data_IF_731826231787
#
_entry.id   IF_731826231787
#
_cell.length_a   1.000
_cell.length_b   1.000
_cell.length_c   1.000
_cell.angle_alpha   90.00
_cell.angle_beta   90.00
_cell.angle_gamma   90.00
#
_symmetry.space_group_name_H-M   'P 1'
#
loop_
_entity.id
_entity.type
_entity.pdbx_description
1 polymer ?
#
# COMPACT_ATOMS: atom_id res chain seq x y z
N UNK A 1 -10.69 -4.97 -18.55
CA UNK A 1 -9.28 -4.02 -18.50
C UNK A 1 -8.27 -5.33 -19.68
N UNK A 2 -8.15 -6.51 -19.00
CA UNK A 2 -7.52 -6.81 -19.84
C UNK A 2 -7.45 -6.85 -22.02
N UNK A 3 -8.72 -6.58 -22.44
CA UNK A 3 -8.50 -6.24 -24.04
C UNK A 3 -8.37 -4.65 -23.77
N UNK A 4 -8.12 -3.79 -22.56
CA UNK A 4 -7.56 -1.96 -22.77
C UNK A 4 -5.89 -2.03 -22.74
N UNK A 5 -5.64 -3.21 -21.82
CA UNK A 5 -4.20 -2.83 -21.78
C UNK A 5 -3.37 -3.99 -23.10
N UNK A 6 -4.16 -4.93 -23.99
CA UNK A 6 -4.05 -5.18 -25.17
C UNK A 6 -4.12 -4.31 -26.25
N UNK A 7 -4.41 -3.34 -26.25
CA UNK A 7 -4.72 -2.25 -27.51
C UNK A 7 -3.42 -1.45 -27.42
N UNK A 8 -3.17 -1.27 -26.38
CA UNK A 8 -1.85 0.13 -26.05
C UNK A 8 -0.70 -0.66 -26.64
N UNK A 9 -0.40 -2.12 -27.28
CA UNK A 9 1.07 -1.93 -28.42
C UNK A 9 0.97 -1.86 -29.64
N UNK A 10 -0.53 -1.63 -30.01
CA UNK A 10 -1.01 -1.45 -31.38
C UNK A 10 0.02 -0.08 -32.18
N UNK A 11 -0.44 1.42 -31.45
CA UNK A 11 -0.41 2.82 -31.90
C UNK A 11 1.02 3.39 -32.43
N UNK A 12 2.27 2.17 -32.70
CA UNK A 12 3.21 2.90 -32.67
C UNK A 12 4.20 2.24 -34.18
N UNK A 13 2.98 2.17 -35.10
CA UNK A 13 3.51 1.33 -36.27
C UNK A 13 3.12 2.08 -37.60
N UNK A 14 3.23 3.20 -37.86
CA UNK A 14 3.22 3.79 -39.77
C UNK A 14 4.10 5.23 -39.20
N UNK A 15 4.51 6.00 -40.60
CA UNK A 15 5.29 5.14 -41.87
C UNK A 15 5.88 6.08 -42.17
N UNK A 16 7.26 5.45 -42.61
CA UNK A 16 8.22 6.23 -42.47
C UNK A 16 9.42 5.52 -43.91
N UNK A 17 9.16 5.72 -44.97
CA UNK A 17 9.65 5.12 -46.39
C UNK A 17 10.94 6.03 -46.60
N UNK A 18 12.05 5.28 -46.10
CA UNK A 18 13.48 5.86 -46.45
C UNK A 18 13.96 6.68 -47.73
N UNK A 19 14.64 7.50 -47.21
CA UNK A 19 15.05 8.23 -49.01
C UNK A 19 16.41 8.43 -48.02
N UNK A 20 17.61 8.21 -48.66
CA UNK A 20 19.43 8.39 -48.06
C UNK A 20 19.33 9.85 -49.01
N UNK A 21 20.09 10.97 -47.54
CA UNK A 21 20.97 11.94 -47.65
C UNK A 21 21.76 12.38 -47.00
N UNK A 22 22.77 12.16 -47.60
CA UNK A 22 24.24 13.52 -47.22
C UNK A 22 24.87 13.44 -46.15
N UNK A 23 25.58 13.42 -45.28
CA UNK A 23 26.38 14.02 -43.97
C UNK A 23 26.18 15.51 -44.59
N UNK A 24 26.13 16.31 -43.42
CA UNK A 24 26.81 18.05 -42.90
C UNK A 24 27.05 17.92 -41.30
N UNK A 25 27.98 18.66 -41.34
CA UNK A 25 28.33 18.59 -39.71
C UNK A 25 28.03 19.60 -38.85
N UNK A 26 27.49 19.67 -38.07
CA UNK A 26 27.10 20.75 -37.03
C UNK A 26 28.46 20.91 -35.91
N UNK A 27 28.48 22.58 -35.96
CA UNK A 27 29.49 22.86 -35.16
C UNK A 27 28.99 22.72 -33.42
N UNK A 28 30.63 23.05 -32.58
CA UNK A 28 30.13 22.70 -31.04
C UNK A 28 29.66 24.22 -30.44
N UNK A 29 28.61 23.99 -29.78
CA UNK A 29 28.22 24.40 -28.90
C UNK A 29 29.28 24.74 -27.87
N UNK A 30 29.28 26.29 -26.90
CA UNK A 30 30.17 26.79 -25.86
C UNK A 30 29.18 26.04 -24.68
N UNK A 31 30.72 26.30 -23.44
CA UNK A 31 30.32 26.27 -21.98
C UNK A 31 29.51 27.40 -21.94
N UNK A 32 28.14 26.54 -20.50
CA UNK A 32 27.80 28.16 -20.13
C UNK A 32 28.48 28.48 -18.45
N UNK A 33 28.65 29.61 -18.25
CA UNK A 33 29.44 29.95 -16.91
C UNK A 33 27.93 30.37 -15.96
N UNK A 34 28.01 29.76 -14.94
CA UNK A 34 27.20 30.17 -13.87
C UNK A 34 27.61 31.70 -13.33
N UNK A 35 26.56 32.64 -12.82
CA UNK A 35 26.34 34.19 -12.31
C UNK A 35 25.95 33.79 -11.14
N UNK A 36 27.03 34.37 -10.31
CA UNK A 36 26.31 34.09 -8.74
C UNK A 36 25.46 35.16 -8.28
N UNK A 37 25.10 34.85 -6.63
CA UNK A 37 24.53 35.62 -5.75
C UNK A 37 23.36 36.23 -6.16
N UNK A 38 21.90 36.05 -5.37
CA UNK A 38 21.30 37.21 -4.51
C UNK A 38 21.20 37.32 -3.37
N UNK A 39 20.79 38.82 -2.66
CA UNK A 39 21.19 38.97 -1.75
C UNK A 39 19.69 38.52 -0.97
N UNK A 40 19.51 38.01 0.43
CA UNK A 40 18.00 37.96 1.02
C UNK A 40 18.17 38.65 2.50
N UNK A 41 17.24 39.85 1.87
CA UNK A 41 17.09 41.18 2.78
C UNK A 41 16.06 40.97 3.96
N UNK A 42 16.29 40.27 5.29
CA UNK A 42 15.44 40.74 6.62
C UNK A 42 14.37 41.69 6.53
N UNK A 43 13.08 41.06 6.47
CA UNK A 43 11.89 41.60 7.29
C UNK A 43 11.44 41.10 8.13
N UNK A 44 11.30 41.30 9.18
CA UNK A 44 10.38 40.78 10.45
C UNK A 44 8.55 41.23 10.03
N UNK A 45 7.59 40.82 10.31
CA UNK A 45 6.58 40.91 10.32
C UNK A 45 5.66 41.92 11.78
N UNK A 46 5.38 43.16 11.99
CA UNK A 46 4.55 43.57 12.78
C UNK A 46 3.28 42.77 14.08
N UNK A 47 3.24 42.84 14.63
CA UNK A 47 2.20 42.29 15.46
C UNK A 47 1.53 43.41 16.11
N UNK A 48 0.12 42.49 16.45
CA UNK A 48 -1.18 43.27 17.25
C UNK A 48 -1.38 45.01 17.15
N UNK A 49 -2.74 45.21 17.22
CA UNK A 49 -3.60 46.12 17.86
C UNK A 49 -4.63 46.03 17.66
N UNK A 50 -5.78 46.40 19.03
CA UNK A 50 -7.28 46.56 19.27
C UNK A 50 -7.46 47.66 20.03
N UNK A 51 -8.88 47.82 20.02
CA UNK A 51 -9.20 47.92 20.89
C UNK A 51 -11.20 48.19 20.72
N UNK A 52 -12.41 48.80 21.61
CA UNK A 52 -12.75 48.28 21.89
C UNK A 52 -14.48 48.22 22.34
N UNK A 53 -15.32 47.52 22.95
CA UNK A 53 -16.91 47.61 23.47
C UNK A 53 -17.97 47.99 23.22
N UNK A 54 -19.10 47.27 23.16
CA UNK A 54 -19.98 47.55 23.98
C UNK A 54 -21.52 46.41 24.18
N UNK A 55 -21.72 46.39 25.37
CA UNK A 55 -23.00 46.03 25.73
C UNK A 55 -23.78 44.98 25.70
N UNK A 56 -24.73 44.32 26.19
CA UNK A 56 -25.71 43.12 26.19
C UNK A 56 -27.20 44.10 26.24
N UNK A 57 -28.22 43.48 26.09
CA UNK A 57 -28.85 42.69 26.94
C UNK A 57 -29.37 41.68 26.47
N UNK A 58 -29.78 40.80 27.51
CA UNK A 58 -31.06 40.09 28.34
C UNK A 58 -32.10 39.03 27.78
N UNK A 59 -32.77 38.22 28.27
CA UNK A 59 -33.97 37.39 28.35
C UNK A 59 -35.09 38.00 28.82
N UNK A 60 -35.99 36.93 28.11
CA UNK A 60 -37.65 36.60 29.49
C UNK A 60 -37.55 35.16 29.05
N UNK A 61 -37.65 34.27 30.06
CA UNK A 61 -38.14 33.11 30.57
C UNK A 61 -39.55 33.11 30.66
N UNK A 62 -40.03 31.51 30.07
CA UNK A 62 -41.15 31.54 30.66
C UNK A 62 -41.29 29.62 30.99
N UNK A 63 -42.05 29.51 32.14
CA UNK A 63 -42.28 28.61 33.00
C UNK A 63 -43.55 27.98 32.77
N UNK A 64 -43.77 26.74 32.98
CA UNK A 64 -45.07 26.13 33.40
C UNK A 64 -44.32 25.09 34.32
N UNK A 65 -44.63 24.85 35.49
CA UNK A 65 -45.13 23.22 36.34
C UNK A 65 -46.42 23.31 36.72
N UNK A 66 -47.19 22.36 36.84
CA UNK A 66 -46.63 20.84 37.70
C UNK A 66 -47.46 19.97 37.59
N UNK A 67 -47.93 18.75 38.44
CA UNK A 67 -46.72 18.27 39.48
C UNK A 67 -47.44 16.47 39.23
N UNK A 68 -47.03 15.94 40.38
CA UNK A 68 -47.09 14.43 40.81
C UNK A 68 -46.52 13.00 40.16
N UNK A 69 -45.62 12.90 41.36
CA UNK A 69 -44.78 11.38 41.03
C UNK A 69 -45.50 10.31 41.94
N UNK A 70 -44.79 9.73 42.62
CA UNK A 70 -43.31 9.12 41.91
C UNK A 70 -43.27 7.06 42.18
N UNK A 71 -42.61 7.27 41.64
CA UNK A 71 -41.73 5.66 41.57
C UNK A 71 -40.50 5.38 40.99
N UNK A 72 -39.53 4.47 40.87
CA UNK A 72 -38.67 3.64 40.51
C UNK A 72 -37.61 3.82 39.45
N UNK A 73 -36.22 4.08 40.03
CA UNK A 73 -35.30 3.68 39.13
C UNK A 73 -35.49 2.82 37.75
N UNK A 74 -34.66 3.70 36.75
CA UNK A 74 -33.97 2.83 35.75
C UNK A 74 -33.10 3.86 34.86
N UNK A 75 -31.69 3.45 34.81
CA UNK A 75 -30.56 3.95 34.72
C UNK A 75 -30.50 2.91 32.99
N UNK A 76 -30.51 4.07 32.13
CA UNK A 76 -30.28 3.58 30.43
C UNK A 76 -29.28 4.09 29.97
N UNK A 77 -28.12 3.72 30.18
CA UNK A 77 -26.86 4.52 29.19
C UNK A 77 -27.00 3.42 27.81
N UNK A 78 -26.57 4.28 26.64
CA UNK A 78 -26.62 3.66 25.45
C UNK A 78 -25.87 3.03 25.18
N UNK A 79 -25.90 1.19 24.52
CA UNK A 79 -25.18 0.48 24.21
C UNK A 79 -24.86 0.22 23.24
N UNK A 80 -23.46 0.50 22.23
CA UNK A 80 -23.05 0.56 21.24
C UNK A 80 -22.27 -1.01 21.33
N UNK A 81 -22.84 -1.18 20.41
CA UNK A 81 -22.55 -3.00 19.73
C UNK A 81 -21.30 -2.63 19.55
N UNK A 82 -20.16 -3.40 20.66
CA UNK A 82 -19.15 -3.89 19.71
C UNK A 82 -18.79 -5.43 19.42
N UNK A 83 -19.25 -6.23 18.35
CA UNK A 83 -19.26 -7.07 18.18
C UNK A 83 -17.89 -7.89 17.08
N UNK A 84 -16.95 -7.38 17.71
CA UNK A 84 -15.34 -7.98 17.95
C UNK A 84 -15.30 -9.43 18.76
N UNK A 85 -14.65 -10.54 17.65
CA UNK A 85 -14.28 -11.38 18.67
C UNK A 85 -14.23 -11.40 20.24
N UNK A 86 -15.15 -12.49 20.91
CA UNK A 86 -15.01 -12.94 22.20
C UNK A 86 -13.93 -14.18 22.11
N UNK A 87 -12.75 -14.63 23.26
CA UNK A 87 -12.03 -15.71 23.21
C UNK A 87 -13.42 -16.30 24.15
N UNK A 88 -12.97 -17.41 23.65
CA UNK A 88 -14.26 -18.25 24.69
C UNK A 88 -13.00 -19.13 26.54
N UNK A 89 -13.66 -18.34 27.34
CA UNK A 89 -13.19 -18.79 28.51
C UNK A 89 -13.21 -20.20 28.97
N UNK A 90 -12.01 -20.86 29.25
CA UNK A 90 -11.89 -22.17 29.40
C UNK A 90 -12.81 -21.97 30.94
N UNK A 91 -13.83 -23.74 31.62
CA UNK A 91 -14.11 -23.18 32.64
C UNK A 91 -12.87 -23.45 34.31
N UNK A 92 -13.05 -22.82 35.14
CA UNK A 92 -12.59 -23.06 36.73
C UNK A 92 -11.77 -24.03 36.96
N UNK A 93 -10.78 -23.87 37.43
CA UNK A 93 -10.33 -24.42 38.76
C UNK A 93 -9.78 -23.45 39.78
N UNK A 94 -9.83 -23.81 41.06
CA UNK A 94 -9.53 -22.59 42.11
C UNK A 94 -8.35 -21.81 41.95
N UNK A 95 -8.47 -20.18 42.09
CA UNK A 95 -7.18 -19.38 42.29
C UNK A 95 -7.33 -18.07 42.40
N UNK A 96 -8.48 -17.49 43.07
CA UNK A 96 -9.00 -16.47 42.56
C UNK A 96 -8.41 -14.76 42.94
N UNK A 97 -7.04 -15.02 43.47
CA UNK A 97 -6.84 -13.84 43.59
C UNK A 97 -5.55 -13.43 42.47
N UNK A 98 -4.54 -14.01 42.20
CA UNK A 98 -3.45 -13.96 41.06
C UNK A 98 -4.11 -14.26 39.80
N UNK A 99 -5.11 -14.45 39.74
CA UNK A 99 -5.52 -15.00 38.05
C UNK A 99 -6.41 -13.96 37.58
N UNK A 100 -6.82 -12.90 38.27
CA UNK A 100 -7.88 -12.11 37.88
C UNK A 100 -7.04 -11.13 37.62
N UNK A 101 -6.23 -10.54 38.52
CA UNK A 101 -5.09 -9.38 38.42
C UNK A 101 -4.32 -9.60 37.16
N UNK A 102 -3.62 -11.00 36.57
CA UNK A 102 -3.37 -11.41 35.84
C UNK A 102 -4.16 -11.02 34.42
N UNK A 103 -5.30 -11.47 34.55
CA UNK A 103 -6.14 -11.66 33.52
C UNK A 103 -6.22 -10.49 32.68
N UNK A 104 -6.99 -9.20 33.95
CA UNK A 104 -6.96 -8.01 33.56
C UNK A 104 -5.93 -7.19 33.15
N UNK A 105 -5.01 -7.48 33.54
CA UNK A 105 -3.36 -6.77 33.15
C UNK A 105 -3.31 -7.10 31.59
N UNK A 106 -3.33 -8.22 31.61
CA UNK A 106 -3.35 -8.83 30.24
C UNK A 106 -4.32 -8.00 29.46
N UNK A 107 -5.25 -8.11 29.67
CA UNK A 107 -6.54 -7.46 28.64
C UNK A 107 -5.75 -6.57 28.37
N UNK A 108 -6.05 -5.47 29.01
CA UNK A 108 -5.89 -3.55 29.21
C UNK A 108 -4.23 -3.49 28.17
N UNK A 109 -3.25 -4.46 28.82
CA UNK A 109 -1.94 -4.55 27.61
C UNK A 109 -2.46 -4.99 26.38
N UNK A 110 -3.26 -5.60 26.10
CA UNK A 110 -3.82 -6.10 24.86
C UNK A 110 -4.63 -5.18 23.95
N UNK A 111 -5.59 -4.19 24.69
CA UNK A 111 -6.51 -3.53 23.89
C UNK A 111 -5.55 -2.01 24.17
N UNK A 112 -4.58 -1.85 24.93
CA UNK A 112 -3.53 -0.73 24.36
C UNK A 112 -2.71 -1.02 23.17
N UNK A 113 -2.16 -1.73 23.41
CA UNK A 113 -1.33 -2.51 22.22
C UNK A 113 -2.86 -2.39 20.96
N UNK A 114 -3.63 -2.78 20.84
CA UNK A 114 -5.07 -2.86 19.46
C UNK A 114 -5.20 -1.42 19.30
N UNK A 115 -5.20 -0.65 20.48
CA UNK A 115 -5.41 1.32 20.00
C UNK A 115 -4.03 1.80 19.49
N UNK A 116 -2.71 1.50 20.07
CA UNK A 116 -1.65 2.36 19.72
C UNK A 116 -1.08 1.44 17.79
N UNK A 117 -1.41 0.19 17.89
CA UNK A 117 -1.36 -0.42 16.35
C UNK A 117 -2.33 0.30 15.58
N UNK A 118 -3.43 0.35 16.02
CA UNK A 118 -4.59 1.00 14.59
C UNK A 118 -4.22 2.44 14.80
N UNK A 119 -3.82 3.39 16.00
CA UNK A 119 -3.17 4.95 15.81
C UNK A 119 -1.96 4.73 14.90
N UNK A 120 -1.07 3.82 14.76
CA UNK A 120 0.42 4.18 14.08
C UNK A 120 -0.19 3.54 12.63
N UNK A 121 -0.99 2.67 12.42
CA UNK A 121 -1.58 2.41 10.79
C UNK A 121 -2.01 3.26 10.18
N UNK A 122 -2.99 4.58 10.94
CA UNK A 122 -3.68 5.59 11.13
C UNK A 122 -2.61 7.20 10.72
N UNK A 123 -1.59 6.99 11.36
CA UNK A 123 -0.58 8.01 11.26
C UNK A 123 0.34 7.80 9.79
N UNK A 124 0.20 6.33 9.07
CA UNK A 124 0.93 6.55 7.99
C UNK A 124 0.28 6.95 6.58
N UNK A 125 -1.32 7.84 7.31
CA UNK A 125 -1.33 8.41 6.16
C UNK A 125 -0.29 10.07 5.50
N UNK A 126 -0.22 10.15 7.22
CA UNK A 126 1.07 11.51 7.02
C UNK A 126 2.27 11.22 6.46
N UNK A 127 3.05 10.56 6.02
CA UNK A 127 4.53 10.03 5.07
C UNK A 127 3.93 9.89 3.77
N UNK A 128 2.55 9.46 3.61
CA UNK A 128 2.18 8.85 2.58
C UNK A 128 1.38 9.80 1.47
N UNK A 129 1.01 11.23 2.08
CA UNK A 129 0.84 12.21 1.71
C UNK A 129 1.91 13.61 1.50
N UNK A 130 2.72 13.24 2.60
CA UNK A 130 3.83 14.01 2.06
C UNK A 130 4.70 13.98 0.81
N UNK A 131 4.80 12.20 0.74
CA UNK A 131 5.38 11.67 -0.72
C UNK A 131 4.34 12.44 -1.42
N UNK A 132 3.21 12.22 -1.63
CA UNK A 132 2.46 12.37 -2.80
C UNK A 132 1.96 13.56 -2.92
N UNK A 133 2.00 14.41 -2.26
CA UNK A 133 1.49 16.11 -2.59
C UNK A 133 2.89 16.60 -3.41
N UNK A 134 3.88 16.81 -3.22
CA UNK A 134 5.15 17.27 -3.94
C UNK A 134 4.90 16.78 -5.54
N UNK A 135 4.64 15.62 -6.09
CA UNK A 135 4.10 15.25 -7.44
C UNK A 135 2.75 15.99 -7.76
N UNK A 136 1.71 15.99 -7.09
CA UNK A 136 0.78 16.79 -7.04
C UNK A 136 1.19 18.22 -7.92
N UNK A 137 1.31 18.95 -6.86
CA UNK A 137 1.76 20.44 -6.93
C UNK A 137 2.93 20.47 -8.18
N UNK A 138 3.78 19.85 -8.23
CA UNK A 138 4.58 19.96 -9.32
C UNK A 138 4.07 20.17 -10.95
N UNK A 139 2.89 18.96 -10.71
CA UNK A 139 1.93 18.57 -12.09
C UNK A 139 1.54 19.87 -12.16
N UNK A 140 0.88 20.05 -11.20
CA UNK A 140 -0.49 21.33 -11.54
C UNK A 140 0.18 22.24 -11.97
N UNK A 141 1.95 22.72 -11.49
CA UNK A 141 2.38 23.89 -12.03
C UNK A 141 2.63 23.80 -13.18
N UNK A 142 3.24 22.66 -13.97
CA UNK A 142 3.80 22.27 -15.02
C UNK A 142 2.27 22.29 -15.98
N UNK A 143 1.24 22.29 -15.55
CA UNK A 143 -0.10 22.04 -16.68
C UNK A 143 -0.49 23.46 -16.48
N UNK A 144 -0.48 24.58 -15.34
CA UNK A 144 -0.63 26.01 -15.38
C UNK A 144 0.19 26.31 -16.49
N UNK A 145 1.48 26.19 -16.15
CA UNK A 145 2.70 26.43 -16.71
C UNK A 145 2.44 26.33 -18.98
N UNK A 146 1.62 25.07 -19.22
CA UNK A 146 1.38 24.73 -20.55
C UNK A 146 3.02 23.91 -20.97
N UNK A 147 3.91 23.83 -19.68
CA UNK A 147 4.37 22.28 -19.54
C UNK A 147 4.44 21.31 -19.85
N UNK A 148 3.82 20.80 -21.06
CA UNK A 148 3.00 19.30 -20.92
C UNK A 148 4.28 18.17 -21.23
N UNK A 149 5.62 18.78 -21.29
CA UNK A 149 6.48 17.50 -21.68
C UNK A 149 7.29 17.15 -20.56
N UNK A 150 6.96 17.94 -19.35
CA UNK A 150 7.43 16.93 -17.65
C UNK A 150 6.45 16.39 -17.70
N UNK A 151 4.88 16.12 -18.12
CA UNK A 151 4.30 15.12 -17.54
C UNK A 151 3.95 13.96 -18.27
N UNK A 152 4.71 14.25 -19.98
CA UNK A 152 5.52 12.84 -21.09
C UNK A 152 5.77 12.41 -20.34
N UNK A 153 6.82 12.70 -19.38
CA UNK A 153 8.42 11.84 -18.82
C UNK A 153 7.57 11.10 -17.73
N UNK A 154 6.14 10.94 -17.00
CA UNK A 154 5.77 10.76 -16.01
C UNK A 154 5.13 9.03 -16.80
N UNK A 155 6.00 7.82 -15.73
CA UNK A 155 5.15 6.49 -16.54
C UNK A 155 3.74 6.25 -16.35
N UNK A 156 2.58 6.83 -16.49
CA UNK A 156 1.32 6.57 -16.34
C UNK A 156 0.80 5.08 -15.98
N UNK A 157 1.50 3.99 -16.83
CA UNK A 157 1.22 2.47 -16.50
C UNK A 157 1.99 2.20 -15.28
N UNK A 158 2.99 3.17 -14.57
CA UNK A 158 3.48 3.17 -13.32
C UNK A 158 1.94 3.43 -12.20
N UNK A 159 1.86 4.31 -12.67
CA UNK A 159 0.95 4.99 -11.60
C UNK A 159 -0.69 3.84 -11.77
N UNK A 160 -1.05 3.47 -12.74
CA UNK A 160 -2.18 2.47 -12.96
C UNK A 160 -2.26 1.38 -12.29
N UNK A 161 -0.81 0.72 -11.82
CA UNK A 161 -0.33 -0.34 -11.21
C UNK A 161 -0.48 -0.13 -9.82
N UNK A 162 -0.47 1.37 -9.51
CA UNK A 162 -0.23 2.18 -7.85
C UNK A 162 -1.89 2.16 -7.48
N UNK A 163 -2.52 2.40 -8.51
CA UNK A 163 -4.06 2.87 -8.50
C UNK A 163 -4.61 1.31 -8.64
N UNK A 164 -4.69 0.41 -9.24
CA UNK A 164 -5.32 -0.95 -9.29
C UNK A 164 -4.65 -1.75 -7.70
N UNK A 165 -3.28 -1.49 -7.05
CA UNK A 165 -2.88 -2.22 -6.34
C UNK A 165 -3.99 -1.94 -4.73
N UNK A 166 -3.60 -0.03 -5.02
CA UNK A 166 -4.39 0.25 -3.88
C UNK A 166 -6.04 -0.18 -3.78
N UNK A 167 -6.60 0.34 -4.90
CA UNK A 167 -8.33 -0.24 -5.22
C UNK A 167 -8.31 -1.86 -4.86
N UNK A 168 -7.62 -2.38 -5.10
CA UNK A 168 -7.36 -4.00 -4.62
C UNK A 168 -7.10 -3.72 -3.03
N UNK A 169 -6.41 -3.43 -2.63
CA UNK A 169 -6.51 -3.25 -0.96
C UNK A 169 -7.27 -2.63 -0.49
N UNK A 170 -7.86 -1.56 -0.97
CA UNK A 170 -9.56 -1.05 -0.26
C UNK A 170 -10.00 -2.20 -0.31
N UNK A 171 -10.16 -2.59 -1.14
CA UNK A 171 -11.87 -3.94 -1.06
C UNK A 171 -11.01 -4.79 -0.07
N UNK A 172 -9.83 -5.51 -0.08
CA UNK A 172 -8.99 -6.53 1.01
C UNK A 172 -9.82 -5.99 2.21
N UNK A 173 -9.25 -4.94 2.50
CA UNK A 173 -9.31 -3.67 4.09
C UNK A 173 -10.76 -3.34 4.34
N UNK A 174 -11.35 -3.33 3.28
CA UNK A 174 -12.97 -3.16 3.71
C UNK A 174 -13.60 -4.53 4.26
N UNK A 175 -13.66 -5.68 3.69
CA UNK A 175 -13.87 -7.00 3.79
C UNK A 175 -13.51 -6.69 5.17
N UNK A 176 -12.42 -6.61 5.43
CA UNK A 176 -12.04 -7.03 6.85
C UNK A 176 -12.29 -6.13 7.85
N UNK A 177 -13.16 -4.91 7.50
CA UNK A 177 -13.55 -3.55 8.14
C UNK A 177 -12.19 -2.82 9.31
N UNK A 178 -11.06 -2.81 8.44
CA UNK A 178 -9.56 -2.32 9.35
C UNK A 178 -10.01 -0.88 8.47
N UNK A 179 -10.50 0.14 9.37
CA UNK A 179 -10.78 0.95 9.22
C UNK A 179 -9.44 1.83 8.98
N UNK A 180 -8.25 1.85 9.64
CA UNK A 180 -6.70 2.59 9.22
C UNK A 180 -6.62 2.25 8.25
N UNK A 181 -6.36 1.20 7.62
CA UNK A 181 -6.02 0.78 6.35
C UNK A 181 -7.00 0.68 5.10
N UNK A 182 -8.13 0.64 5.75
CA UNK A 182 -9.33 1.50 4.73
C UNK A 182 -8.99 3.00 4.13
N UNK A 183 -8.49 3.86 5.41
CA UNK A 183 -8.31 5.03 4.87
C UNK A 183 -7.29 5.32 4.23
N UNK A 184 -5.73 4.76 4.13
CA UNK A 184 -4.19 4.59 3.72
C UNK A 184 -4.95 4.22 2.58
N UNK A 185 -5.66 3.45 2.06
CA UNK A 185 -5.44 2.67 0.97
C UNK A 185 -6.95 3.86 0.03
N UNK A 186 -7.50 3.95 0.53
CA UNK A 186 -8.70 5.32 0.02
C UNK A 186 -7.47 6.69 -0.39
N UNK A 187 -6.64 6.86 0.09
CA UNK A 187 -5.39 7.85 0.18
C UNK A 187 -4.75 7.66 -1.17
N UNK A 188 -4.39 6.38 -0.98
CA UNK A 188 -3.11 6.07 -2.12
C UNK A 188 -4.06 6.81 -3.86
N UNK A 189 -5.58 5.60 -3.29
CA UNK A 189 -6.55 5.97 -4.52
C UNK A 189 -6.35 6.63 -5.45
N UNK A 190 -7.09 8.03 -4.58
CA UNK A 190 -7.71 9.35 -4.98
C UNK A 190 -6.42 10.19 -5.18
N UNK A 191 -5.52 10.15 -4.44
CA UNK A 191 -4.01 11.16 -4.62
C UNK A 191 -3.50 10.55 -6.12
N UNK A 192 -3.39 8.92 -6.16
CA UNK A 192 -2.67 8.29 -7.35
C UNK A 192 -3.56 8.62 -8.49
N UNK A 193 -5.15 9.03 -8.89
CA UNK A 193 -5.82 9.20 -9.55
C UNK A 193 -6.28 10.46 -9.93
N UNK A 194 -5.84 11.43 -8.85
CA UNK A 194 -5.21 13.33 -9.58
C UNK A 194 -4.52 13.39 -10.17
N UNK A 195 -3.06 12.06 -9.51
CA UNK A 195 -1.65 12.44 -10.71
C UNK A 195 -2.51 11.35 -12.65
N UNK A 196 -3.47 10.76 -12.15
CA UNK A 196 -4.06 9.90 -13.58
C UNK A 196 -4.73 11.08 -14.38
N UNK A 197 -5.15 12.05 -13.50
CA UNK A 197 -6.22 12.83 -14.52
C UNK A 197 -5.28 14.01 -14.94
N UNK A 198 -4.19 14.20 -13.85
CA UNK A 198 -2.96 15.23 -14.74
C UNK A 198 -2.08 14.78 -15.83
N UNK A 199 -1.99 13.72 -15.66
CA UNK A 199 -1.11 12.91 -16.95
C UNK A 199 -2.47 12.54 -18.33
N UNK A 200 -3.61 12.72 -17.97
CA UNK A 200 -4.04 12.93 -19.29
C UNK A 200 -4.78 14.13 -19.92
N UNK A 201 -5.02 15.19 -18.46
CA UNK A 201 -4.83 16.42 -19.20
C UNK A 201 -3.50 16.84 -19.73
N UNK A 202 -2.20 16.46 -19.79
CA UNK A 202 -1.21 16.65 -20.45
C UNK A 202 -1.52 15.85 -21.96
N UNK A 203 -2.17 15.08 -21.82
CA UNK A 203 -2.23 13.71 -23.14
C UNK A 203 -0.98 12.92 -23.14
N UNK A 204 -0.52 12.92 -22.02
CA UNK A 204 0.40 11.69 -21.13
C UNK A 204 -0.86 10.24 -21.20
N UNK A 205 -1.62 10.06 -21.06
CA UNK A 205 -2.46 9.02 -21.21
C UNK A 205 -3.04 8.96 -21.67
N UNK A 206 -3.75 8.20 -22.93
CA UNK A 206 -4.56 8.21 -23.65
C UNK A 206 -5.96 8.25 -23.44
N UNK A 207 -6.76 9.38 -23.55
CA UNK A 207 -8.14 9.25 -22.99
C UNK A 207 -8.74 8.07 -22.88
N UNK A 208 -8.97 6.68 -23.90
CA UNK A 208 -9.69 5.78 -23.96
C UNK A 208 -9.83 4.70 -22.78
N UNK A 209 -8.26 5.15 -22.31
CA UNK A 209 -7.50 4.30 -20.93
C UNK A 209 -8.10 5.44 -20.25
N UNK A 210 -7.98 6.52 -19.98
CA UNK A 210 -8.05 7.55 -18.90
C UNK A 210 -9.77 7.11 -18.38
N UNK A 211 -11.11 7.28 -19.56
CA UNK A 211 -12.21 7.10 -18.86
C UNK A 211 -12.57 5.78 -18.30
N UNK A 212 -11.86 4.17 -18.70
CA UNK A 212 -12.37 3.24 -18.21
C UNK A 212 -11.75 2.62 -16.96
N UNK A 213 -10.28 3.60 -16.49
CA UNK A 213 -9.58 3.94 -15.55
C UNK A 213 -10.91 4.52 -14.45
N UNK A 214 -10.92 5.60 -14.81
CA UNK A 214 -11.84 6.72 -13.82
C UNK A 214 -13.76 5.69 -13.68
N UNK A 215 -14.04 5.10 -14.32
CA UNK A 215 -15.24 4.35 -14.34
C UNK A 215 -14.79 3.09 -13.15
N UNK A 216 -13.47 2.22 -13.41
CA UNK A 216 -13.13 1.37 -12.23
C UNK A 216 -13.19 2.04 -10.96
N UNK A 217 -12.39 2.97 -11.31
CA UNK A 217 -12.26 3.80 -9.62
C UNK A 217 -13.28 4.09 -8.82
N UNK A 218 -14.30 5.20 -9.95
CA UNK A 218 -15.37 5.89 -9.13
C UNK A 218 -16.78 4.43 -8.72
N UNK A 219 -16.56 3.10 -9.55
CA UNK A 219 -17.24 2.06 -9.04
C UNK A 219 -16.64 1.26 -8.11
N UNK A 220 -15.40 1.28 -7.53
CA UNK A 220 -14.41 0.83 -6.73
C UNK A 220 -14.12 1.37 -5.05
N UNK A 221 -14.35 2.72 -5.25
CA UNK A 221 -14.92 3.53 -4.35
C UNK A 221 -16.47 3.17 -3.74
N UNK A 222 -17.06 3.65 -4.75
CA UNK A 222 -18.52 3.16 -4.11
C UNK A 222 -18.68 1.93 -3.78
N UNK A 223 -18.11 0.97 -4.23
CA UNK A 223 -18.74 -0.75 -3.93
C UNK A 223 -18.00 -0.43 -2.72
N UNK A 224 -16.59 -0.41 -2.26
CA UNK A 224 -16.23 -0.46 -0.99
C UNK A 224 -16.60 0.23 -0.48
N UNK A 225 -16.59 1.10 0.11
CA UNK A 225 -17.25 1.64 1.43
C UNK A 225 -19.09 2.03 1.06
N UNK A 226 -19.52 1.14 0.17
CA UNK A 226 -21.27 0.58 0.50
C UNK A 226 -20.81 -1.20 1.41
N UNK A 227 -20.15 -1.47 0.84
CA UNK A 227 -19.24 -2.73 1.52
C UNK A 227 -18.99 -2.80 2.98
N UNK A 228 -18.18 -1.51 3.31
CA UNK A 228 -17.70 -1.46 4.63
C UNK A 228 -18.95 -1.10 5.41
N UNK A 229 -19.54 0.05 5.47
CA UNK A 229 -21.12 0.38 5.88
C UNK A 229 -21.73 -0.91 6.03
N UNK A 230 -21.92 -1.84 5.41
CA UNK A 230 -22.90 -3.39 5.08
C UNK A 230 -24.39 -3.09 4.48
N UNK A 231 -24.21 -1.42 3.41
CA UNK A 231 -25.20 -1.64 2.45
C UNK A 231 -25.18 -2.23 1.22
N UNK A 232 -24.53 -2.93 1.22
CA UNK A 232 -24.27 -3.69 -0.37
C UNK A 232 -24.46 -5.37 0.24
N UNK A 233 -25.26 -5.55 -0.83
CA UNK A 233 -25.59 -6.94 -1.34
C UNK A 233 -24.69 -7.95 -1.68
N UNK A 234 -24.52 -9.08 -0.65
CA UNK A 234 -23.34 -9.93 -0.96
C UNK A 234 -23.64 -10.58 -2.26
N UNK A 235 -24.74 -10.46 -3.30
CA UNK A 235 -24.72 -10.97 -4.83
C UNK A 235 -23.73 -9.78 -5.54
N UNK A 236 -23.72 -8.58 -5.14
CA UNK A 236 -22.88 -7.31 -5.75
C UNK A 236 -21.78 -6.97 -5.05
N UNK A 237 -21.51 -7.63 -4.04
CA UNK A 237 -19.82 -7.44 -3.70
C UNK A 237 -19.11 -8.89 -3.73
N UNK A 238 -19.66 -10.28 -4.59
CA UNK A 238 -19.28 -10.98 -4.82
C UNK A 238 -19.03 -11.02 -5.96
N UNK A 239 -19.86 -10.74 -7.21
CA UNK A 239 -19.40 -9.80 -8.12
C UNK A 239 -18.36 -9.00 -8.75
N UNK A 240 -17.79 -8.12 -7.24
CA UNK A 240 -16.95 -6.74 -7.24
C UNK A 240 -15.39 -8.03 -6.68
N UNK A 241 -15.58 -8.74 -5.82
CA UNK A 241 -14.50 -9.70 -5.74
C UNK A 241 -14.03 -10.56 -6.87
N UNK A 242 -14.96 -10.87 -7.84
CA UNK A 242 -14.31 -12.22 -8.83
C UNK A 242 -13.64 -10.70 -9.90
N UNK A 243 -14.67 -9.66 -10.45
CA UNK A 243 -13.84 -8.94 -11.11
C UNK A 243 -12.46 -8.42 -10.87
N UNK A 244 -12.14 -7.76 -9.47
CA UNK A 244 -11.23 -7.36 -9.07
C UNK A 244 -9.95 -8.78 -9.26
N UNK A 245 -10.49 -10.60 -8.72
CA UNK A 245 -9.54 -11.48 -8.95
C UNK A 245 -9.34 -11.00 -10.13
N UNK A 246 -10.17 -11.63 -11.35
CA UNK A 246 -10.05 -11.85 -12.66
C UNK A 246 -8.77 -10.09 -13.15
N UNK A 247 -9.35 -9.10 -13.09
CA UNK A 247 -8.07 -7.64 -12.90
C UNK A 247 -6.81 -8.18 -12.52
N UNK A 248 -6.69 -8.12 -11.35
CA UNK A 248 -5.43 -8.83 -10.52
C UNK A 248 -4.40 -9.72 -11.40
N UNK A 249 -5.15 -10.73 -11.53
CA UNK A 249 -4.59 -12.02 -12.31
C UNK A 249 -4.06 -11.83 -13.46
N UNK A 250 -4.94 -10.67 -14.33
CA UNK A 250 -4.42 -10.47 -15.59
C UNK A 250 -3.50 -9.33 -15.57
N UNK A 251 -3.65 -8.77 -14.47
CA UNK A 251 -2.42 -7.29 -15.00
C UNK A 251 -1.42 -7.78 -14.07
N UNK A 252 -1.25 -8.37 -13.30
CA UNK A 252 0.38 -8.76 -12.33
C UNK A 252 1.27 -9.68 -13.36
N UNK A 253 0.82 -10.98 -14.10
CA UNK A 253 2.06 -11.33 -15.01
C UNK A 253 2.29 -10.03 -16.23
N UNK A 254 1.11 -9.37 -16.60
CA UNK A 254 1.75 -8.24 -17.71
C UNK A 254 2.48 -7.34 -17.21
N UNK A 255 2.32 -6.91 -15.82
CA UNK A 255 2.98 -5.75 -15.64
C UNK A 255 4.04 -6.46 -15.05
N UNK A 256 4.48 -7.22 -14.94
CA UNK A 256 6.15 -8.33 -14.31
C UNK A 256 6.43 -8.44 -15.79
N UNK A 257 5.95 -8.56 -16.94
CA UNK A 257 6.64 -8.98 -18.65
C UNK A 257 7.00 -7.49 -19.01
N UNK A 258 6.07 -6.67 -18.71
CA UNK A 258 6.57 -5.26 -19.36
C UNK A 258 7.88 -4.95 -18.73
N UNK A 259 7.92 -4.93 -17.12
CA UNK A 259 9.25 -4.73 -16.68
C UNK A 259 10.33 -4.90 -17.09
N UNK A 260 10.63 -5.81 -18.06
CA UNK A 260 11.83 -6.07 -18.71
C UNK A 260 11.93 -5.83 -20.16
N UNK A 261 11.05 -5.15 -20.89
CA UNK A 261 11.19 -4.54 -22.30
C UNK A 261 12.31 -3.47 -21.92
N UNK A 262 12.69 -3.42 -22.91
CA UNK A 262 12.86 -4.29 -24.45
C UNK A 262 14.05 -5.36 -24.67
N UNK A 263 14.29 -5.93 -22.96
CA UNK A 263 15.31 -7.50 -23.08
C UNK A 263 14.50 -8.68 -23.41
N UNK A 264 13.37 -8.50 -22.87
CA UNK A 264 11.74 -9.56 -23.59
C UNK A 264 11.01 -8.70 -24.78
N UNK A 265 10.49 -9.04 -25.28
CA UNK A 265 9.58 -9.01 -26.68
C UNK A 265 8.91 -8.29 -26.31
N UNK A 266 7.96 -7.18 -26.60
CA UNK A 266 6.80 -6.65 -26.24
C UNK A 266 5.81 -7.43 -26.53
N UNK A 267 5.07 -7.67 -25.90
CA UNK A 267 3.97 -9.01 -25.45
C UNK A 267 2.92 -8.71 -24.46
N UNK A 268 1.90 -8.58 -25.06
CA UNK A 268 0.15 -8.78 -24.33
C UNK A 268 -0.47 -9.88 -23.94
N UNK A 269 0.44 -11.23 -24.60
CA UNK A 269 0.61 -12.53 -24.27
C UNK A 269 0.02 -13.10 -22.56
N UNK A 270 1.39 -12.60 -21.83
CA UNK A 270 1.19 -12.98 -20.64
C UNK A 270 -0.21 -12.56 -19.66
N UNK A 271 -0.61 -11.40 -19.61
CA UNK A 271 -1.99 -11.05 -19.49
C UNK A 271 -3.44 -11.59 -19.81
N UNK A 272 -3.32 -11.62 -21.13
CA UNK A 272 -4.58 -12.64 -21.51
C UNK A 272 -4.30 -14.05 -21.48
N UNK A 273 -3.40 -14.84 -21.40
CA UNK A 273 -3.26 -16.22 -21.16
C UNK A 273 -3.62 -16.14 -19.28
N UNK A 274 -3.05 -15.15 -18.48
CA UNK A 274 -3.60 -15.12 -17.46
C UNK A 274 -4.80 -14.81 -17.59
N UNK A 275 -5.73 -13.99 -17.51
CA UNK A 275 -7.17 -13.33 -17.88
C UNK A 275 -7.76 -14.55 -17.86
N UNK A 276 -7.49 -15.41 -19.18
CA UNK A 276 -8.33 -17.10 -19.52
C UNK A 276 -8.35 -17.71 -18.25
N UNK A 277 -7.03 -18.23 -17.91
CA UNK A 277 -7.08 -18.88 -16.44
C UNK A 277 -7.93 -18.60 -15.60
N UNK A 278 -8.05 -16.96 -15.11
CA UNK A 278 -8.52 -16.37 -13.61
C UNK A 278 -10.28 -16.76 -14.23
N UNK A 279 -10.64 -16.50 -15.25
CA UNK A 279 -12.07 -16.30 -15.90
C UNK A 279 -12.06 -17.80 -15.61
N UNK A 280 -11.70 -19.08 -15.95
CA UNK A 280 -11.94 -20.31 -16.08
C UNK A 280 -11.97 -20.85 -14.53
N UNK A 281 -11.01 -20.28 -13.58
CA UNK A 281 -11.03 -19.95 -12.20
C UNK A 281 -12.17 -19.97 -11.38
N UNK A 282 -12.41 -18.71 -11.64
CA UNK A 282 -13.48 -18.37 -11.00
C UNK A 282 -14.86 -18.70 -11.72
N UNK A 283 -15.16 -19.09 -12.64
CA UNK A 283 -15.88 -19.93 -12.97
C UNK A 283 -16.57 -21.29 -12.68
N UNK A 284 -15.52 -22.16 -12.55
CA UNK A 284 -15.61 -23.08 -11.79
C UNK A 284 -15.15 -23.25 -9.84
N UNK A 285 -14.74 -21.89 -9.66
CA UNK A 285 -15.52 -22.03 -7.94
C UNK A 285 -16.82 -21.30 -8.31
N UNK A 286 -18.02 -20.52 -8.93
CA UNK A 286 -19.13 -20.52 -8.43
C UNK A 286 -20.05 -21.06 -9.33
N UNK A 287 -19.38 -22.53 -10.08
CA UNK A 287 -20.05 -23.73 -10.04
C UNK A 287 -20.57 -25.10 -9.18
N UNK A 288 -19.51 -24.32 -8.31
CA UNK A 288 -19.45 -25.78 -7.12
C UNK A 288 -18.38 -26.52 -8.08
N UNK A 289 -17.90 -26.57 -8.73
CA UNK A 289 -16.73 -27.74 -9.30
C UNK A 289 -15.84 -27.29 -8.79
N UNK A 290 -15.05 -26.69 -8.14
CA UNK A 290 -14.14 -26.87 -7.02
C UNK A 290 -14.07 -27.51 -5.62
N UNK A 291 -12.98 -28.32 -4.83
CA UNK A 291 -13.47 -28.25 -3.74
C UNK A 291 -13.85 -26.69 -2.51
N UNK A 292 -13.95 -27.23 -1.58
CA UNK A 292 -13.91 -26.09 -0.64
C UNK A 292 -12.77 -25.35 -0.48
N UNK A 293 -11.67 -26.26 -0.32
CA UNK A 293 -10.59 -25.89 -0.73
C UNK A 293 -10.02 -24.58 -1.34
N UNK A 294 -10.24 -25.24 -2.52
CA UNK A 294 -10.47 -24.57 -3.87
C UNK A 294 -10.78 -23.29 -3.96
N UNK A 295 -12.32 -23.08 -3.52
CA UNK A 295 -13.37 -21.60 -3.62
C UNK A 295 -12.78 -20.85 -2.38
N UNK A 296 -12.56 -21.71 -1.24
CA UNK A 296 -11.38 -20.64 -0.16
C UNK A 296 -10.07 -20.04 -0.75
N UNK A 297 -9.44 -21.11 -2.11
CA UNK A 297 -8.04 -20.44 -2.77
C UNK A 297 -8.73 -19.30 -3.64
N UNK A 298 -9.43 -19.38 -4.50
CA UNK A 298 -10.04 -18.16 -5.16
C UNK A 298 -10.41 -17.12 -4.92
N UNK A 299 -11.44 -17.19 -3.55
CA UNK A 299 -11.56 -15.79 -2.58
C UNK A 299 -10.54 -15.40 -2.05
N UNK A 300 -8.99 -15.84 -2.06
CA UNK A 300 -7.97 -15.26 -1.35
C UNK A 300 -7.09 -14.55 -2.18
N UNK A 301 -7.07 -15.01 -3.26
CA UNK A 301 -6.22 -14.61 -4.98
C UNK A 301 -6.22 -12.76 -5.03
N UNK A 302 -7.44 -12.52 -4.68
CA UNK A 302 -7.56 -10.63 -5.11
C UNK A 302 -6.40 -10.32 -4.05
N UNK A 303 -6.76 -10.36 -2.61
CA UNK A 303 -5.87 -10.31 -1.53
C UNK A 303 -3.99 -10.42 -1.96
N UNK A 304 -3.75 -11.72 -2.71
CA UNK A 304 -2.88 -11.75 -2.78
C UNK A 304 -2.21 -11.08 -4.06
N UNK A 305 -2.35 -10.66 -4.92
CA UNK A 305 -2.75 -10.11 -6.26
C UNK A 305 -2.48 -8.70 -6.37
N UNK A 306 -3.13 -8.56 -4.97
CA UNK A 306 -2.78 -6.80 -4.68
C UNK A 306 -1.89 -6.64 -4.00
N UNK A 307 -1.51 -7.36 -3.30
CA UNK A 307 -0.39 -7.44 -1.97
C UNK A 307 1.31 -7.97 -3.24
N UNK A 308 1.08 -8.57 -4.44
CA UNK A 308 2.14 -8.75 -5.30
C UNK A 308 2.26 -7.84 -6.23
N UNK A 309 0.98 -7.09 -6.52
CA UNK A 309 1.15 -5.85 -7.74
C UNK A 309 2.03 -4.79 -6.75
N UNK A 310 1.83 -4.51 -5.38
CA UNK A 310 2.23 -3.55 -4.68
C UNK A 310 3.62 -3.81 -4.96
N UNK A 311 3.87 -5.05 -4.53
CA UNK A 311 5.18 -5.70 -4.32
C UNK A 311 6.18 -5.35 -5.55
N UNK A 312 5.60 -5.75 -6.58
CA UNK A 312 6.50 -5.51 -7.65
C UNK A 312 6.30 -3.70 -7.93
N UNK A 313 5.84 -3.35 -7.44
CA UNK A 313 6.58 -1.44 -7.98
C UNK A 313 8.30 -1.40 -7.10
N UNK A 314 8.12 -1.85 -6.67
CA UNK A 314 10.47 -1.44 -5.99
C UNK A 314 10.68 -2.18 -6.86
N UNK A 315 10.15 -3.83 -7.35
CA UNK A 315 11.14 -4.25 -8.59
C UNK A 315 10.81 -3.82 -9.44
N UNK A 316 10.63 -3.34 -10.47
CA UNK A 316 10.47 -2.74 -11.38
C UNK A 316 11.45 -1.22 -11.32
N UNK A 317 11.46 -0.22 -9.89
CA UNK A 317 12.24 0.66 -10.13
C UNK A 317 13.80 0.15 -9.99
N UNK A 318 13.62 -0.70 -9.31
CA UNK A 318 15.11 -1.28 -8.90
C UNK A 318 15.63 -1.54 -10.21
N UNK A 319 15.00 -2.58 -10.99
CA UNK A 319 15.19 -2.80 -12.43
C UNK A 319 15.77 -1.37 -13.07
N UNK A 320 14.66 -0.48 -13.22
CA UNK A 320 14.91 0.64 -14.19
C UNK A 320 16.34 0.98 -13.63
N UNK A 321 16.48 1.27 -12.43
CA UNK A 321 17.70 1.85 -11.75
C UNK A 321 19.25 0.92 -12.27
N UNK A 322 18.88 -0.21 -12.04
CA UNK A 322 20.05 -1.17 -12.30
C UNK A 322 20.63 -0.69 -13.92
N UNK A 323 19.22 -0.77 -14.61
CA UNK A 323 19.77 -0.90 -16.26
C UNK A 323 20.32 0.75 -16.48
N UNK A 324 20.21 1.83 -15.62
CA UNK A 324 20.45 3.13 -15.97
C UNK A 324 20.88 3.95 -14.44
N UNK A 325 21.83 3.40 -14.03
CA UNK A 325 22.57 3.97 -12.58
C UNK A 325 22.05 5.07 -12.43
N UNK A 326 22.23 6.10 -13.06
CA UNK A 326 21.85 8.02 -13.23
C UNK A 326 20.90 8.34 -12.67
N UNK A 327 19.69 7.29 -12.44
CA UNK A 327 18.51 7.78 -12.16
C UNK A 327 18.41 7.47 -11.06
N UNK A 328 19.05 6.96 -10.17
CA UNK A 328 19.36 6.81 -8.85
C UNK A 328 19.52 7.50 -8.36
N UNK A 329 20.64 9.00 -8.45
CA UNK A 329 20.87 10.26 -8.22
C UNK A 329 19.45 11.41 -8.47
N UNK A 330 18.67 10.25 -9.10
CA UNK A 330 16.93 11.85 -9.49
C UNK A 330 16.12 11.15 -8.40
N UNK A 331 16.44 10.07 -7.49
CA UNK A 331 15.65 9.64 -6.68
C UNK A 331 15.50 10.59 -5.30
N UNK A 332 14.64 10.86 -4.98
CA UNK A 332 14.54 11.85 -3.29
C UNK A 332 14.76 10.65 -2.42
N UNK A 333 15.72 10.97 -0.97
CA UNK A 333 16.29 10.50 -0.43
C UNK A 333 14.97 10.72 0.92
N UNK A 334 14.72 11.47 0.89
CA UNK A 334 13.33 12.02 1.54
C UNK A 334 12.05 11.10 1.56
N UNK A 335 11.87 11.12 -0.36
CA UNK A 335 10.80 10.30 -0.56
C UNK A 335 11.16 9.25 -0.33
N UNK A 336 11.81 8.14 -0.27
CA UNK A 336 12.72 7.10 0.19
C UNK A 336 12.70 6.51 1.70
N UNK A 337 12.80 7.61 2.13
CA UNK A 337 12.56 7.60 3.79
C UNK A 337 11.32 7.62 4.21
N UNK A 338 10.35 8.47 3.38
CA UNK A 338 8.49 8.67 4.36
C UNK A 338 8.02 7.05 3.43
N UNK A 339 8.41 6.67 2.28
CA UNK A 339 8.08 5.44 2.05
C UNK A 339 8.57 4.36 2.82
N UNK A 340 9.39 4.24 3.77
CA UNK A 340 10.15 3.20 4.65
C UNK A 340 9.34 3.53 6.23
N UNK A 341 9.28 4.68 6.71
CA UNK A 341 7.95 5.04 7.31
C UNK A 341 6.50 4.68 7.59
N UNK A 342 6.36 5.18 6.15
CA UNK A 342 4.73 4.70 5.99
C UNK A 342 4.34 3.18 6.02
N UNK A 343 5.04 3.12 5.22
CA UNK A 343 5.10 1.29 5.24
C UNK A 343 5.12 0.55 6.40
N UNK A 344 6.25 0.92 7.13
CA UNK A 344 6.74 0.44 8.53
C UNK A 344 5.85 0.79 9.65
N UNK A 345 4.65 1.55 9.72
CA UNK A 345 4.15 1.79 10.66
C UNK A 345 2.64 1.00 10.57
N UNK A 346 2.68 0.75 9.56
CA UNK A 346 1.38 -0.42 9.19
C UNK A 346 1.85 -1.73 9.95
N UNK A 347 3.29 -2.09 9.79
CA UNK A 347 4.04 -3.50 10.39
C UNK A 347 3.09 -3.72 11.74
N UNK A 348 3.05 -3.04 12.87
CA UNK A 348 2.73 -3.49 13.59
C UNK A 348 0.96 -4.03 13.95
N UNK A 349 0.22 -2.92 13.15
CA UNK A 349 -1.05 -3.60 13.07
C UNK A 349 -1.39 -4.76 12.36
N UNK A 350 -0.49 -5.14 11.15
CA UNK A 350 -0.54 -6.38 10.71
C UNK A 350 -0.11 -7.53 10.97
N UNK A 351 0.72 -7.47 12.48
CA UNK A 351 1.79 -8.52 13.16
C UNK A 351 0.66 -8.93 13.96
N UNK A 352 -0.57 -7.48 14.74
CA UNK A 352 -1.28 -8.04 15.76
C UNK A 352 -2.13 -8.56 15.37
N UNK A 353 -2.94 -7.95 14.27
CA UNK A 353 -4.11 -8.53 13.71
C UNK A 353 -4.17 -10.36 12.98
N UNK A 354 -2.82 -10.20 13.13
CA UNK A 354 -1.93 -11.89 12.14
C UNK A 354 -2.72 -11.89 10.95
N UNK A 355 -2.32 -10.84 10.52
CA UNK A 355 -2.99 -10.56 8.67
C UNK A 355 -1.27 -10.71 8.07
N UNK A 356 -0.95 -11.89 7.46
CA UNK A 356 -0.05 -11.88 7.15
C UNK A 356 0.48 -11.35 5.68
N UNK A 357 -0.44 -11.48 4.96
CA UNK A 357 -0.85 -10.50 3.88
C UNK A 357 -0.45 -9.23 3.35
N UNK A 358 -0.69 -8.18 4.75
CA UNK A 358 -0.92 -7.21 5.01
C UNK A 358 0.35 -7.34 6.06
N UNK A 359 1.26 -7.85 6.39
CA UNK A 359 2.54 -7.79 6.71
C UNK A 359 3.66 -8.13 5.66
N UNK A 360 2.96 -8.83 5.15
CA UNK A 360 4.59 -8.86 3.88
C UNK A 360 4.20 -8.23 3.18
N UNK A 361 2.95 -7.21 2.82
CA UNK A 361 3.25 -6.20 1.93
C UNK A 361 3.99 -4.84 2.38
N UNK A 362 3.08 -4.50 3.70
CA UNK A 362 4.15 -3.53 4.22
C UNK A 362 5.66 -3.84 5.17
N UNK A 363 5.97 -4.94 5.30
CA UNK A 363 7.36 -5.15 5.50
C UNK A 363 8.39 -4.90 4.35
N UNK A 364 7.92 -5.54 3.09
CA UNK A 364 8.33 -5.40 2.22
C UNK A 364 8.71 -4.35 1.25
N UNK A 365 7.79 -3.17 1.14
CA UNK A 365 7.57 -1.68 0.76
C UNK A 365 8.39 -1.52 1.69
N UNK A 366 8.69 -1.74 3.06
CA UNK A 366 9.63 -0.70 3.95
C UNK A 366 10.98 -1.19 3.69
N UNK A 367 10.91 -2.54 3.69
CA UNK A 367 12.37 -2.63 3.71
C UNK A 367 13.00 -2.66 1.83
N UNK A 368 12.80 -3.12 0.84
CA UNK A 368 12.79 -2.91 -0.35
C UNK A 368 12.53 -1.45 -0.95
N UNK A 369 11.34 -1.26 -0.74
CA UNK A 369 10.80 0.25 -1.67
C UNK A 369 11.63 0.97 -0.88
N UNK A 370 11.53 1.28 0.21
CA UNK A 370 12.38 2.66 1.15
C UNK A 370 13.67 2.28 1.63
N UNK A 371 13.73 0.92 2.54
CA UNK A 371 15.39 0.94 2.81
C UNK A 371 16.39 0.38 1.44
N UNK A 372 15.65 -0.22 0.47
CA UNK A 372 16.81 -0.59 -0.34
C UNK A 372 17.19 0.23 -1.32
N UNK A 373 16.44 1.34 -1.79
CA UNK A 373 16.73 2.22 -2.72
C UNK A 373 17.25 3.30 -1.55
N UNK A 374 17.39 3.17 -0.43
CA UNK A 374 18.46 4.21 0.66
C UNK A 374 19.66 3.39 0.69
N UNK A 375 19.86 2.81 0.59
CA UNK A 375 21.41 1.30 0.03
C UNK A 375 21.65 1.80 -0.94
N UNK A 376 20.84 1.51 -2.29
CA UNK A 376 21.46 2.35 -3.45
C UNK A 376 22.00 4.07 -3.47
N UNK A 377 21.23 4.54 -2.93
CA UNK A 377 21.63 6.09 -2.87
C UNK A 377 22.76 6.31 -1.94
N UNK A 378 23.42 5.35 -1.09
CA UNK A 378 24.29 5.56 -0.70
C UNK A 378 25.42 4.97 -0.96
N UNK A 379 25.39 3.62 -1.95
CA UNK A 379 26.25 2.98 -2.66
C UNK A 379 27.06 4.26 -4.16
N UNK A 380 25.72 4.81 -4.25
CA UNK A 380 26.15 5.94 -5.27
C UNK A 380 26.12 7.22 -4.79
N UNK A 381 26.52 7.26 -3.52
CA UNK A 381 27.21 8.64 -2.31
C UNK A 381 26.28 9.95 -3.00
N UNK A 382 24.74 9.47 -3.13
CA UNK A 382 23.97 10.61 -3.60
C UNK A 382 23.20 10.97 -1.90
N UNK A 383 23.76 9.93 -0.62
CA UNK A 383 23.14 10.37 0.39
C UNK A 383 24.58 10.55 1.43
N UNK A 384 24.51 11.27 2.68
CA UNK A 384 25.62 10.89 3.59
C UNK A 384 24.90 9.77 4.21
N UNK A 385 26.54 9.62 4.99
CA UNK A 385 26.92 8.39 5.93
C UNK A 385 25.73 8.46 7.30
N UNK A 386 25.72 9.19 7.75
CA UNK A 386 24.75 9.52 8.74
C UNK A 386 23.56 9.85 8.57
N UNK A 387 23.02 9.85 7.85
CA UNK A 387 21.29 9.50 7.10
C UNK A 387 21.06 8.00 6.94
N UNK A 388 21.99 7.68 6.21
CA UNK A 388 21.70 6.29 5.94
C UNK A 388 21.78 5.58 7.19
N UNK A 389 22.87 5.13 7.93
CA UNK A 389 22.87 4.93 9.35
C UNK A 389 21.99 5.47 10.31
N UNK A 390 21.06 6.36 10.35
CA UNK A 390 20.05 6.91 11.46
C UNK A 390 18.78 6.35 10.55
N UNK A 391 18.72 6.14 9.32
CA UNK A 391 17.50 6.07 8.42
C UNK A 391 17.32 4.30 8.92
N UNK A 392 18.67 3.41 8.87
CA UNK A 392 18.53 2.27 8.57
C UNK A 392 18.50 1.60 10.27
N UNK A 393 19.27 2.13 11.45
CA UNK A 393 19.38 2.27 13.04
C UNK A 393 17.54 1.85 13.07
N UNK A 394 16.75 3.24 13.05
CA UNK A 394 15.48 3.70 12.89
C UNK A 394 14.58 2.51 12.46
N UNK A 395 14.91 2.32 10.92
CA UNK A 395 13.90 1.13 11.06
C UNK A 395 14.13 -0.44 11.86
N UNK A 396 15.28 -0.96 11.68
CA UNK A 396 15.48 -2.12 12.76
C UNK A 396 14.99 -1.94 14.36
N UNK A 397 15.70 -0.96 14.82
CA UNK A 397 15.15 -0.52 16.17
C UNK A 397 13.74 -0.46 16.21
N UNK A 398 12.42 -0.02 15.42
CA UNK A 398 11.02 0.13 15.31
C UNK A 398 10.81 -1.46 14.39
N UNK A 399 11.12 -2.10 13.87
CA UNK A 399 10.72 -3.14 13.72
C UNK A 399 10.76 -4.17 15.21
N UNK A 400 12.26 -4.33 15.61
CA UNK A 400 12.83 -5.15 16.67
C UNK A 400 11.33 -4.65 18.37
N UNK A 401 10.91 -3.51 18.18
CA UNK A 401 10.23 -2.46 19.21
C UNK A 401 8.45 -3.25 18.87
N UNK A 402 7.91 -3.13 17.63
CA UNK A 402 6.88 -3.75 16.85
C UNK A 402 7.05 -5.36 17.96
N UNK A 403 7.65 -6.06 17.32
CA UNK A 403 7.89 -7.58 17.61
C UNK A 403 8.01 -7.75 19.09
N UNK A 404 8.70 -7.42 20.16
CA UNK A 404 8.98 -7.49 21.05
C UNK A 404 7.73 -6.66 21.98
N UNK A 405 7.11 -5.81 21.69
CA UNK A 405 5.56 -5.10 22.68
C UNK A 405 4.33 -6.11 21.96
N UNK A 406 4.18 -6.58 20.85
CA UNK A 406 3.51 -7.84 20.01
C UNK A 406 3.59 -9.07 21.39
N UNK A 407 4.92 -9.22 21.60
CA UNK A 407 5.42 -10.70 22.43
C UNK A 407 4.24 -10.42 23.59
N UNK A 408 4.61 -9.29 24.70
CA UNK A 408 4.50 -8.63 25.59
C UNK A 408 2.68 -8.57 25.84
N UNK A 409 1.79 -7.80 24.71
CA UNK A 409 0.55 -8.06 24.85
C UNK A 409 0.24 -9.23 24.43
N UNK A 410 0.30 -10.19 23.36
CA UNK A 410 -0.22 -11.41 23.70
C UNK A 410 0.47 -11.77 24.31
N UNK A 411 1.37 -12.04 25.55
CA UNK A 411 1.95 -13.10 26.59
C UNK A 411 2.98 -14.10 26.02
N UNK A 412 3.30 -13.98 24.92
CA UNK A 412 4.12 -14.63 24.39
C UNK A 412 5.74 -15.15 25.19
N UNK A 413 6.26 -16.31 24.91
CA UNK A 413 7.88 -16.62 25.56
C UNK A 413 8.61 -15.80 24.93
N UNK A 414 8.18 -15.53 23.20
CA UNK A 414 8.92 -15.47 22.50
C UNK A 414 8.36 -14.10 21.15
N UNK A 415 9.82 -13.37 20.78
CA UNK A 415 9.02 -13.08 19.54
C UNK A 415 8.68 -14.05 18.20
N UNK A 416 9.96 -14.96 18.28
CA UNK A 416 9.58 -15.76 16.92
C UNK A 416 8.17 -16.61 17.00
N UNK A 417 7.45 -16.50 18.24
CA UNK A 417 6.25 -16.79 18.86
C UNK A 417 5.50 -16.00 18.12
N UNK A 418 5.15 -15.02 18.03
CA UNK A 418 4.18 -14.02 17.37
C UNK A 418 4.67 -14.13 15.50
N UNK A 419 6.20 -14.50 15.28
CA UNK A 419 6.09 -15.03 14.03
C UNK A 419 5.13 -16.59 13.45
N UNK A 420 5.88 -17.10 14.31
CA UNK A 420 4.85 -18.25 13.96
C UNK A 420 3.42 -18.20 13.85
N UNK A 421 3.36 -17.42 15.29
CA UNK A 421 1.34 -17.57 15.21
C UNK A 421 1.03 -16.72 13.88
N UNK A 422 1.60 -15.90 13.33
CA UNK A 422 1.16 -14.78 12.33
C UNK A 422 1.40 -16.01 10.84
N UNK A 423 2.31 -16.96 10.68
CA UNK A 423 2.56 -17.58 9.64
C UNK A 423 2.13 -19.01 9.13
N UNK A 424 1.21 -19.69 10.26
CA UNK A 424 0.87 -20.53 10.87
C UNK A 424 -0.61 -20.92 11.63
N UNK A 425 -0.81 -19.53 12.22
CA UNK A 425 -1.77 -19.63 13.13
C UNK A 425 -1.90 -19.92 14.76
N UNK A 426 -3.02 -19.97 15.03
CA UNK A 426 -3.06 -20.84 16.31
C UNK A 426 -2.46 -21.90 16.96
N UNK A 427 -1.53 -21.92 17.96
CA UNK A 427 -1.15 -23.50 17.89
C UNK A 427 -2.31 -24.15 18.77
N UNK A 428 -2.98 -24.11 19.26
CA UNK A 428 -4.43 -24.32 19.81
C UNK A 428 -4.97 -25.12 18.95
N UNK A 429 -4.94 -24.70 17.05
CA UNK A 429 -5.50 -25.18 16.30
C UNK A 429 -4.84 -26.64 15.80
N UNK A 430 -3.36 -27.30 16.28
CA UNK A 430 -2.94 -27.66 15.40
C UNK A 430 -2.83 -29.21 16.36
N UNK A 431 -3.87 -29.32 17.71
CA UNK A 431 -4.41 -30.63 18.52
C UNK A 431 -5.62 -31.34 18.53
N UNK A 432 -7.05 -30.22 17.84
CA UNK A 432 -8.12 -30.81 18.19
C UNK A 432 -8.92 -30.44 16.80
N UNK A 433 -8.28 -30.31 15.70
CA UNK A 433 -8.06 -30.25 14.17
C UNK A 433 -7.50 -30.47 13.12
N UNK A 434 -7.80 -31.44 12.33
CA UNK A 434 -7.07 -32.14 11.63
C UNK A 434 -6.07 -31.27 10.59
N UNK A 435 -5.06 -31.03 10.53
CA UNK A 435 -3.93 -30.82 9.49
C UNK A 435 -4.63 -30.07 8.34
N UNK A 436 -4.21 -28.48 8.30
CA UNK A 436 -4.55 -28.18 6.69
C UNK A 436 -5.13 -27.22 6.15
N UNK A 437 -6.06 -26.06 6.52
CA UNK A 437 -6.49 -25.12 5.80
C UNK A 437 -5.79 -23.76 5.67
N UNK A 438 -5.27 -23.41 7.00
CA UNK A 438 -4.06 -22.06 6.70
C UNK A 438 -3.01 -22.54 6.58
N UNK A 439 -2.34 -23.04 6.84
CA UNK A 439 -0.78 -23.35 6.83
C UNK A 439 -0.24 -23.99 5.20
N UNK A 440 -1.37 -24.88 4.97
CA UNK A 440 -1.32 -25.33 3.91
C UNK A 440 -1.39 -24.58 2.27
N UNK A 441 -1.73 -23.43 2.96
CA UNK A 441 -2.32 -22.98 1.44
C UNK A 441 -1.63 -21.68 1.54
N UNK A 442 -1.35 -20.86 2.26
CA UNK A 442 0.24 -20.02 2.26
C UNK A 442 1.25 -20.78 1.64
N UNK A 443 1.44 -22.07 1.81
CA UNK A 443 2.38 -22.81 1.73
C UNK A 443 2.43 -23.56 0.62
N UNK A 444 1.32 -23.49 -0.16
CA UNK A 444 1.70 -24.15 -1.91
C UNK A 444 1.79 -22.62 -2.69
N UNK A 445 1.44 -21.57 -2.42
CA UNK A 445 1.72 -20.92 -3.49
C UNK A 445 3.35 -19.90 -3.26
N UNK A 446 4.08 -20.43 -1.89
CA UNK A 446 5.08 -20.35 -1.75
C UNK A 446 6.08 -21.23 -3.65
N UNK A 447 5.98 -22.63 -3.08
CA UNK A 447 6.38 -22.92 -4.21
C UNK A 447 5.86 -23.38 -5.66
N UNK A 448 3.97 -22.84 -5.71
CA UNK A 448 3.87 -22.66 -7.25
C UNK A 448 5.19 -21.79 -7.88
N UNK A 449 5.31 -20.81 -6.94
CA UNK A 449 6.38 -20.01 -7.43
C UNK A 449 8.17 -19.88 -7.37
N UNK A 450 8.18 -21.21 -6.28
CA UNK A 450 9.66 -21.55 -5.84
C UNK A 450 10.10 -22.77 -7.17
N UNK A 451 9.41 -23.37 -7.37
CA UNK A 451 9.21 -24.28 -8.47
C UNK A 451 10.01 -24.25 -9.51
N UNK A 452 10.29 -22.69 -9.42
CA UNK A 452 10.66 -22.77 -11.47
C UNK A 452 11.01 -21.02 -11.14
N UNK A 453 11.18 -20.86 -9.78
CA UNK A 453 12.25 -19.36 -9.50
C UNK A 453 12.87 -19.80 -8.28
N UNK A 454 14.17 -20.08 -8.21
CA UNK A 454 15.13 -19.77 -7.27
C UNK A 454 14.95 -18.28 -6.38
N UNK A 455 13.67 -17.97 -6.63
CA UNK A 455 13.98 -16.54 -6.43
C UNK A 455 14.10 -15.82 -5.31
N UNK A 456 14.47 -16.47 -3.60
CA UNK A 456 14.98 -15.88 -2.55
C UNK A 456 16.25 -16.05 -2.95
N UNK A 457 16.90 -16.96 -2.83
CA UNK A 457 18.33 -17.60 -3.57
C UNK A 457 18.93 -16.24 -3.92
N UNK A 458 18.45 -16.39 -5.41
CA UNK A 458 18.35 -15.64 -6.69
C UNK A 458 18.39 -13.88 -6.70
N UNK A 459 17.56 -13.63 -5.79
CA UNK A 459 17.40 -12.27 -5.77
C UNK A 459 17.99 -12.02 -4.20
N UNK A 460 18.25 -12.65 -3.37
CA UNK A 460 19.62 -12.39 -2.75
C UNK A 460 20.48 -12.54 -3.37
N UNK A 461 20.95 -13.36 -4.10
CA UNK A 461 22.45 -12.97 -4.79
C UNK A 461 22.39 -12.18 -6.35
N UNK A 462 21.26 -11.63 -6.52
CA UNK A 462 21.16 -10.48 -7.15
C UNK A 462 21.04 -9.18 -7.06
N UNK A 463 20.46 -8.58 -4.98
CA UNK A 463 20.90 -8.08 -4.79
C UNK A 463 21.67 -7.74 -4.10
N UNK A 464 22.56 -8.68 -3.84
CA UNK A 464 24.19 -8.74 -3.24
C UNK A 464 25.01 -9.01 -4.21
N UNK A 465 24.90 -9.29 -6.15
CA UNK A 465 25.59 -9.19 -6.93
C UNK A 465 25.18 -7.53 -7.51
N UNK A 466 24.48 -7.08 -7.45
CA UNK A 466 24.74 -5.60 -7.77
C UNK A 466 24.82 -4.88 -7.06
N UNK A 467 25.15 -5.11 -5.65
CA UNK A 467 25.81 -4.43 -4.31
C UNK A 467 27.44 -4.91 -4.92
N UNK A 468 27.33 -5.81 -5.08
CA UNK A 468 29.13 -6.32 -5.28
C UNK A 468 29.63 -5.82 -6.88
N UNK A 469 28.57 -5.80 -7.78
CA UNK A 469 29.03 -4.75 -8.93
C UNK A 469 29.23 -3.84 -9.00
N UNK A 470 27.91 -3.27 -8.13
CA UNK A 470 28.50 -1.52 -8.22
C UNK A 470 29.61 -0.90 -7.34
N UNK A 471 29.67 -1.90 -6.28
CA UNK A 471 30.88 -1.75 -5.58
C UNK A 471 32.11 -1.84 -6.67
N UNK A 472 32.41 -3.09 -7.43
CA UNK A 472 33.16 -3.31 -7.90
C UNK A 472 33.43 -2.25 -9.21
N UNK A 473 32.78 -1.53 -9.49
CA UNK A 473 33.03 0.08 -10.47
C UNK A 473 32.60 0.87 -9.93
N UNK A 474 33.13 1.35 -8.09
CA UNK A 474 33.13 2.02 -7.33
C UNK A 474 34.79 2.47 -6.91
N UNK A 475 35.49 1.59 -7.78
CA UNK A 475 36.76 1.38 -7.45
C UNK A 475 37.78 1.85 -9.17
#
# INVERSE_FOLDING_TARGET
>A
MAAVVVVGSHSLLQLGIGKRRRRRRAPPLRPFRPSSEFIISNHSPPSFLLPPHASLPQHPKLFFGSEGGPSSSSSSSSLSLHHRLKPIPALDSEGFAHDHQRSVTRNSGLEQWDALTAKFAGAANLPFLLLQIPQIVLNARNLLAGNKTALLAVPWLGMLTGLLGNLSLLSYFAKKKEKEAVMVQTLGVISIYVVIAQLAMAEAMPLPHFIVTSIVVASGLVLNFLNYFDLLSAGIWRFWEDFITVAGLSVLPQVMWSTFVPYIPNSILPGITAFFLAVVAVVMARMGKLPEKGIKFVGSISGWTATLLFMWMPVAQMWTNFLNPDNIKGLSAVSMLLAMIGNGLMIPRALFIRDFMWFTGSTWASVFYGWGNLICLYCFNSISKEFFLAATAGLYIWIGTAFWRDTKAYGYSSPLTSIKELVFGPASSCFNQGIGVRSQFEFEMLPLFAHKADLGSQMALLTSAIALALCIHSE
#
